data_IF_370157018386
#
_entry.id   IF_370157018386
#
_cell.length_a   1.000
_cell.length_b   1.000
_cell.length_c   1.000
_cell.angle_alpha   90.00
_cell.angle_beta   90.00
_cell.angle_gamma   90.00
#
_symmetry.space_group_name_H-M   'P 1'
#
loop_
_entity.id
_entity.type
_entity.pdbx_description
1 polymer ?
#
# COMPACT_ATOMS: atom_id res chain seq x y z
N UNK A 1 -78.16 -37.25 -17.75
CA UNK A 1 -78.13 -36.09 -17.26
C UNK A 1 -76.91 -35.34 -16.04
N UNK A 2 -75.55 -34.90 -16.68
CA UNK A 2 -74.75 -34.82 -15.15
C UNK A 2 -73.54 -34.15 -16.34
N UNK A 3 -73.12 -33.13 -15.72
CA UNK A 3 -72.41 -31.84 -16.51
C UNK A 3 -70.79 -32.43 -16.23
N UNK A 4 -69.92 -32.10 -16.88
CA UNK A 4 -68.68 -31.87 -16.51
C UNK A 4 -67.71 -31.14 -16.85
N UNK A 5 -67.34 -30.73 -15.69
CA UNK A 5 -66.82 -29.28 -15.65
C UNK A 5 -64.81 -29.96 -15.65
N UNK A 6 -64.60 -29.00 -17.10
CA UNK A 6 -63.20 -28.89 -17.06
C UNK A 6 -62.93 -28.03 -16.58
N UNK A 7 -61.61 -27.94 -15.30
CA UNK A 7 -61.11 -27.05 -15.01
C UNK A 7 -59.61 -26.93 -15.80
N UNK A 8 -59.62 -25.82 -16.19
CA UNK A 8 -57.98 -25.77 -17.32
C UNK A 8 -57.35 -24.66 -16.17
N UNK A 9 -56.25 -25.77 -15.64
CA UNK A 9 -55.11 -24.53 -14.55
C UNK A 9 -54.13 -24.17 -15.78
N UNK A 10 -54.26 -22.92 -15.68
CA UNK A 10 -52.67 -21.90 -16.31
C UNK A 10 -51.95 -21.67 -15.35
N UNK A 11 -50.94 -22.66 -15.08
CA UNK A 11 -49.33 -22.22 -14.65
C UNK A 11 -48.76 -21.49 -15.45
N UNK A 12 -49.00 -20.15 -14.38
CA UNK A 12 -48.38 -19.04 -14.66
C UNK A 12 -46.68 -19.67 -14.32
N UNK A 13 -45.90 -19.63 -15.46
CA UNK A 13 -44.44 -19.85 -14.98
C UNK A 13 -43.74 -18.11 -14.48
N UNK A 14 -44.07 -17.72 -13.23
CA UNK A 14 -42.54 -16.77 -12.78
C UNK A 14 -41.26 -17.05 -13.42
N UNK A 15 -40.75 -16.27 -14.16
CA UNK A 15 -39.08 -15.99 -14.65
C UNK A 15 -38.74 -15.18 -13.57
N UNK A 16 -38.17 -15.74 -12.52
CA UNK A 16 -37.64 -14.76 -11.87
C UNK A 16 -35.88 -14.55 -12.44
N UNK A 17 -35.83 -13.19 -12.96
CA UNK A 17 -35.05 -12.51 -13.53
C UNK A 17 -33.77 -11.97 -12.38
N UNK A 18 -33.05 -12.80 -11.65
CA UNK A 18 -31.98 -12.35 -11.06
C UNK A 18 -31.03 -11.32 -11.61
N UNK A 19 -31.17 -10.33 -11.56
CA UNK A 19 -30.19 -9.31 -12.22
C UNK A 19 -28.75 -9.36 -10.99
N UNK A 20 -27.78 -10.13 -12.18
CA UNK A 20 -26.85 -10.14 -11.26
C UNK A 20 -26.51 -8.56 -11.07
N UNK A 21 -26.31 -7.94 -9.95
CA UNK A 21 -25.81 -6.18 -10.02
C UNK A 21 -24.18 -7.11 -10.14
N UNK A 22 -23.92 -6.99 -10.66
CA UNK A 22 -21.77 -6.92 -11.16
C UNK A 22 -21.63 -5.46 -10.66
N UNK A 23 -20.73 -5.32 -9.15
CA UNK A 23 -20.51 -4.50 -9.42
C UNK A 23 -20.09 -3.46 -9.88
N UNK A 24 -20.60 -2.34 -10.36
CA UNK A 24 -20.41 -1.39 -11.83
C UNK A 24 -19.07 -0.79 -11.07
N UNK A 25 -17.60 -1.27 -12.12
CA UNK A 25 -16.47 -0.54 -11.55
C UNK A 25 -17.02 1.18 -12.00
N UNK A 26 -16.79 2.05 -10.94
CA UNK A 26 -16.78 3.65 -11.63
C UNK A 26 -16.20 3.97 -12.94
N UNK A 27 -16.82 4.25 -13.81
CA UNK A 27 -16.02 5.17 -15.02
C UNK A 27 -14.96 6.29 -14.51
N UNK A 28 -14.25 6.07 -15.24
CA UNK A 28 -13.17 7.07 -15.16
C UNK A 28 -13.61 8.21 -15.62
N UNK A 29 -13.69 9.40 -14.78
CA UNK A 29 -14.22 10.99 -15.08
C UNK A 29 -12.76 11.59 -15.93
N UNK A 30 -13.29 11.64 -17.30
CA UNK A 30 -12.01 12.59 -17.82
C UNK A 30 -11.14 14.06 -17.85
N UNK A 31 -12.18 14.51 -16.75
CA UNK A 31 -11.99 15.68 -16.27
C UNK A 31 -11.25 15.88 -14.54
N UNK A 32 -11.56 14.70 -14.42
CA UNK A 32 -11.02 14.70 -12.77
C UNK A 32 -9.69 13.68 -12.65
N UNK A 33 -8.73 13.86 -11.56
CA UNK A 33 -7.63 13.56 -11.32
C UNK A 33 -7.63 12.92 -9.92
N UNK A 34 -7.94 11.79 -9.51
CA UNK A 34 -8.46 11.73 -8.25
C UNK A 34 -7.47 10.68 -7.57
N UNK A 35 -6.75 11.36 -6.79
CA UNK A 35 -5.43 10.39 -5.28
C UNK A 35 -6.00 10.09 -4.45
N UNK A 36 -5.19 8.76 -4.14
CA UNK A 36 -5.29 8.26 -2.67
C UNK A 36 -3.76 8.28 -2.22
N UNK A 37 -3.84 8.69 -1.14
CA UNK A 37 -2.90 8.98 -0.20
C UNK A 37 -2.73 8.27 0.93
N UNK A 38 -1.52 8.57 1.79
CA UNK A 38 -1.91 7.81 3.16
C UNK A 38 -1.07 9.11 3.95
N UNK A 39 -0.93 9.13 5.25
CA UNK A 39 -0.79 10.15 6.09
C UNK A 39 1.13 9.80 5.54
N UNK A 40 1.58 8.82 5.35
CA UNK A 40 3.05 8.47 5.77
C UNK A 40 3.79 8.14 4.26
N UNK A 41 2.87 8.91 3.00
CA UNK A 41 3.02 9.11 2.12
C UNK A 41 3.58 10.86 2.02
N UNK A 42 4.60 10.82 2.56
CA UNK A 42 5.31 12.21 2.67
C UNK A 42 5.12 13.30 2.09
N UNK A 43 5.58 12.87 0.58
CA UNK A 43 5.96 13.87 -0.94
C UNK A 43 4.51 13.84 -1.28
N UNK A 44 3.96 12.48 -1.33
CA UNK A 44 2.38 13.32 -1.76
C UNK A 44 1.25 14.38 -0.66
N UNK A 45 1.70 14.05 0.64
CA UNK A 45 1.25 15.48 1.36
C UNK A 45 1.71 16.25 1.49
N UNK A 46 2.75 16.72 0.61
CA UNK A 46 3.42 17.88 0.70
C UNK A 46 3.25 18.35 -0.95
N UNK A 47 2.83 17.65 -1.73
CA UNK A 47 2.52 17.74 -2.92
C UNK A 47 0.84 17.85 -3.42
N UNK A 48 0.25 17.96 -2.17
CA UNK A 48 -1.30 18.07 -2.15
C UNK A 48 -0.89 20.14 -0.95
N UNK A 49 -0.23 19.97 -0.16
CA UNK A 49 -0.01 21.13 0.83
C UNK A 49 0.38 22.38 -0.52
N UNK A 50 1.22 22.14 -1.43
CA UNK A 50 1.89 22.46 -2.19
C UNK A 50 0.97 23.10 -3.14
N UNK A 51 0.00 22.37 -4.13
CA UNK A 51 -1.08 22.17 -4.60
C UNK A 51 -0.82 23.05 -6.14
N UNK A 52 0.57 22.39 -6.38
CA UNK A 52 1.17 22.84 -7.71
C UNK A 52 1.02 21.55 -8.90
N UNK A 53 0.27 20.82 -8.29
CA UNK A 53 -0.10 19.79 -9.28
C UNK A 53 -1.78 20.17 -9.39
N UNK A 54 -2.29 20.41 -8.75
CA UNK A 54 -3.83 21.38 -9.30
C UNK A 54 -3.42 22.71 -10.43
N UNK A 55 -2.45 23.21 -10.28
CA UNK A 55 -1.83 24.56 -10.89
C UNK A 55 -1.59 24.13 -12.40
N UNK A 56 -0.87 23.00 -12.28
CA UNK A 56 -0.40 21.98 -13.38
C UNK A 56 -1.44 21.99 -14.18
N UNK A 57 -2.48 21.10 -13.65
CA UNK A 57 -3.32 20.26 -14.23
C UNK A 57 -4.90 21.28 -14.79
N UNK A 58 -4.79 22.37 -13.66
CA UNK A 58 -6.00 23.53 -14.60
C UNK A 58 -6.08 24.19 -16.10
N UNK A 59 -5.18 24.12 -16.63
CA UNK A 59 -5.51 24.67 -17.39
C UNK A 59 -5.63 23.45 -19.04
N UNK A 60 -5.46 22.50 -18.52
CA UNK A 60 -5.65 21.32 -19.30
C UNK A 60 -7.84 20.84 -18.65
N UNK A 61 -8.23 21.42 -17.85
CA UNK A 61 -9.33 21.32 -17.30
C UNK A 61 -9.49 19.91 -16.57
N UNK A 62 -8.68 19.97 -16.05
CA UNK A 62 -8.52 18.71 -15.02
C UNK A 62 -8.51 19.15 -13.70
N UNK A 63 -9.42 18.59 -13.11
CA UNK A 63 -9.76 19.02 -11.54
C UNK A 63 -8.98 17.65 -10.65
N UNK A 64 -7.77 17.76 -9.57
CA UNK A 64 -7.54 17.01 -8.27
C UNK A 64 -8.30 17.12 -7.59
N UNK A 65 -8.36 16.01 -7.20
CA UNK A 65 -9.35 15.45 -5.56
C UNK A 65 -8.43 14.48 -5.13
N UNK A 66 -7.86 14.70 -3.52
CA UNK A 66 -7.34 13.80 -2.63
C UNK A 66 -8.38 13.27 -1.79
N UNK A 67 -8.03 11.71 -1.58
CA UNK A 67 -8.77 10.98 -0.03
C UNK A 67 -7.69 10.23 0.25
N UNK A 68 -8.11 10.45 1.78
CA UNK A 68 -7.14 9.83 2.68
C UNK A 68 -7.52 8.25 2.95
N UNK A 69 -6.60 7.23 3.38
CA UNK A 69 -6.37 6.23 3.77
C UNK A 69 -5.70 5.84 4.53
N UNK A 70 -6.05 4.99 5.46
CA UNK A 70 -5.09 4.56 6.68
C UNK A 70 -4.40 3.55 6.43
N UNK A 71 -3.90 2.71 5.21
CA UNK A 71 -2.77 1.35 4.58
C UNK A 71 -2.83 1.30 3.53
N UNK A 72 -2.27 0.60 2.54
CA UNK A 72 -2.29 0.22 1.11
C UNK A 72 -3.41 -0.42 1.13
N UNK A 73 -3.68 -1.56 1.31
CA UNK A 73 -4.59 -1.98 0.95
C UNK A 73 -5.77 -1.79 0.92
N UNK A 74 -6.24 -1.01 1.46
CA UNK A 74 -7.54 0.11 2.28
C UNK A 74 -7.31 0.90 0.44
N UNK A 75 -5.71 1.77 0.38
CA UNK A 75 -6.09 2.39 -0.77
C UNK A 75 -6.25 1.76 -2.31
N UNK A 76 -5.78 0.51 -2.34
CA UNK A 76 -6.11 -0.01 -3.55
C UNK A 76 -7.53 -0.93 -3.76
N UNK A 77 -8.00 -0.85 -2.34
CA UNK A 77 -9.39 -1.74 -3.04
C UNK A 77 -9.83 -0.40 -3.12
N UNK A 78 -9.73 0.98 -2.88
CA UNK A 78 -10.31 2.20 -3.49
C UNK A 78 -9.88 2.84 -4.95
N UNK A 79 -8.78 2.35 -5.55
CA UNK A 79 -8.34 2.14 -6.66
C UNK A 79 -9.27 1.28 -7.72
N UNK A 80 -9.50 -0.19 -6.73
CA UNK A 80 -9.82 -1.49 -7.84
C UNK A 80 -11.97 -1.09 -7.96
N UNK A 81 -11.98 -0.45 -7.03
CA UNK A 81 -13.99 0.22 -7.49
C UNK A 81 -14.04 1.73 -7.75
N UNK A 82 -12.76 1.79 -8.62
CA UNK A 82 -12.56 3.69 -8.99
C UNK A 82 -12.97 4.61 -8.08
N UNK A 83 -12.72 4.23 -7.15
CA UNK A 83 -12.86 5.81 -6.68
C UNK A 83 -11.90 6.56 -6.64
N UNK A 84 -10.62 6.55 -6.73
CA UNK A 84 -9.16 6.81 -7.42
C UNK A 84 -8.83 5.90 -8.26
N UNK A 85 -8.14 7.32 -8.87
CA UNK A 85 -7.53 6.87 -10.51
C UNK A 85 -5.57 6.65 -9.99
N UNK A 86 -4.97 6.71 -9.25
CA UNK A 86 -3.81 6.90 -8.59
C UNK A 86 -3.49 7.11 -7.14
N UNK A 87 -2.59 6.68 -6.73
CA UNK A 87 -2.12 6.55 -5.33
C UNK A 87 -0.87 5.38 -5.28
N UNK A 88 -0.15 5.84 -4.26
CA UNK A 88 1.09 5.26 -3.59
C UNK A 88 1.15 4.73 -2.37
N UNK A 89 1.91 3.74 -2.64
CA UNK A 89 1.84 2.12 -1.51
C UNK A 89 3.08 1.42 -1.76
N UNK A 90 3.52 0.35 -1.01
CA UNK A 90 4.00 -0.05 -0.88
C UNK A 90 4.27 -1.68 -1.53
N UNK A 91 5.33 -2.50 -1.53
CA UNK A 91 5.42 -3.41 -2.93
C UNK A 91 4.58 -4.54 -2.23
N UNK A 92 3.94 -4.96 -1.28
CA UNK A 92 2.78 -6.06 -1.01
C UNK A 92 1.51 -5.76 -1.24
N UNK A 93 1.02 -4.69 -1.07
CA UNK A 93 -0.64 -4.70 -1.24
C UNK A 93 -0.70 -4.56 -2.79
N UNK A 94 0.07 -4.14 -3.87
CA UNK A 94 -0.35 -4.44 -5.17
C UNK A 94 -0.38 -5.92 -5.50
N UNK A 95 0.42 -6.75 -4.94
CA UNK A 95 0.37 -8.23 -5.18
C UNK A 95 -1.21 -8.70 -4.69
N UNK A 96 -1.87 -8.30 -3.45
CA UNK A 96 -2.69 -8.96 -2.40
C UNK A 96 -3.94 -8.32 -4.11
N UNK A 97 -3.78 -6.88 -4.36
CA UNK A 97 -4.90 -6.50 -5.23
C UNK A 97 -4.99 -7.04 -6.38
N UNK A 98 -3.44 -7.61 -7.40
CA UNK A 98 -3.61 -8.41 -8.67
C UNK A 98 -4.50 -9.53 -8.12
N UNK A 99 -4.12 -10.74 -6.88
CA UNK A 99 -4.31 -11.80 -6.79
C UNK A 99 -5.76 -11.56 -6.72
N UNK A 100 -6.51 -10.97 -6.15
CA UNK A 100 -8.13 -10.48 -5.97
C UNK A 100 -8.73 -10.04 -7.68
N UNK A 101 -8.20 -9.71 -8.38
CA UNK A 101 -8.09 -9.35 -9.76
C UNK A 101 -8.25 -8.11 -10.15
N UNK A 102 -7.79 -7.10 -9.10
CA UNK A 102 -7.99 -5.80 -9.51
C UNK A 102 -6.89 -5.41 -10.92
N UNK A 103 -7.73 -4.37 -11.71
CA UNK A 103 -7.11 -4.01 -13.17
C UNK A 103 -6.59 -2.82 -12.83
N UNK A 104 -5.29 -2.57 -12.12
CA UNK A 104 -4.09 -1.98 -12.08
C UNK A 104 -3.12 -1.81 -12.85
N UNK A 105 -2.32 -0.64 -13.32
CA UNK A 105 -0.88 -0.88 -13.21
C UNK A 105 0.15 -0.25 -12.69
N UNK A 106 1.24 -0.41 -12.69
CA UNK A 106 2.58 0.03 -11.79
C UNK A 106 3.06 1.31 -13.31
N UNK A 107 3.38 2.38 -12.40
CA UNK A 107 3.65 3.61 -13.41
C UNK A 107 5.18 4.17 -12.72
N UNK A 108 5.44 4.00 -11.81
CA UNK A 108 6.63 4.54 -11.14
C UNK A 108 6.82 3.97 -9.78
N UNK A 109 8.49 3.49 -9.57
CA UNK A 109 8.80 3.50 -8.22
C UNK A 109 9.65 4.17 -7.52
N UNK A 110 9.80 4.52 -6.20
CA UNK A 110 10.58 5.09 -5.55
C UNK A 110 11.99 3.73 -5.42
N UNK A 111 13.24 4.63 -5.62
CA UNK A 111 14.48 3.72 -5.27
C UNK A 111 14.39 2.67 -3.59
N UNK A 112 14.99 1.65 -3.10
CA UNK A 112 14.97 1.37 -2.31
C UNK A 112 15.43 1.87 -1.11
N UNK A 113 14.23 1.83 0.21
CA UNK A 113 14.54 2.39 0.80
C UNK A 113 13.99 1.42 2.47
N UNK A 114 15.10 0.30 2.73
CA UNK A 114 15.21 -0.56 3.67
C UNK A 114 14.94 -0.41 4.79
N UNK A 115 15.95 0.85 5.31
CA UNK A 115 15.50 1.39 6.35
C UNK A 115 14.34 2.16 7.10
N UNK A 116 13.22 2.14 6.23
CA UNK A 116 12.76 2.96 6.46
C UNK A 116 10.99 1.84 6.90
N UNK A 117 11.28 0.35 7.70
CA UNK A 117 10.49 0.00 8.14
C UNK A 117 11.62 -1.29 9.05
N UNK A 118 11.13 -1.68 10.07
CA UNK A 118 11.21 -2.50 10.77
C UNK A 118 10.42 -3.49 12.09
N UNK A 119 11.51 -4.34 12.49
CA UNK A 119 10.90 -5.21 13.42
C UNK A 119 11.12 -4.84 15.20
N UNK A 120 10.17 -4.35 15.98
CA UNK A 120 10.62 -3.71 16.68
C UNK A 120 10.21 -4.70 17.97
N UNK A 121 10.81 -4.51 19.23
CA UNK A 121 10.60 -5.58 20.60
C UNK A 121 10.10 -4.29 21.92
N UNK A 122 9.48 -4.44 22.99
CA UNK A 122 10.39 -3.61 23.86
C UNK A 122 11.33 -3.55 24.12
N UNK A 123 11.46 -2.47 25.22
CA UNK A 123 12.41 -2.25 25.65
C UNK A 123 13.68 -3.36 26.47
N UNK A 124 12.88 -4.14 27.25
CA UNK A 124 12.78 -4.83 28.21
C UNK A 124 13.09 -6.15 27.34
N UNK A 125 12.57 -6.32 26.54
CA UNK A 125 12.15 -7.66 26.11
C UNK A 125 13.59 -8.78 25.83
N UNK A 126 13.48 -10.27 26.19
CA UNK A 126 14.17 -11.29 26.02
C UNK A 126 14.83 -11.43 24.78
N UNK A 127 13.72 -10.92 23.53
CA UNK A 127 13.84 -10.82 22.40
C UNK A 127 14.91 -10.42 21.99
N UNK A 128 16.46 -11.28 21.39
CA UNK A 128 17.55 -10.58 21.12
C UNK A 128 17.66 -10.60 19.09
N UNK A 129 17.22 -11.70 19.10
CA UNK A 129 17.10 -11.97 17.30
C UNK A 129 16.41 -12.95 16.60
N UNK A 130 16.16 -13.00 15.48
CA UNK A 130 14.72 -13.16 14.89
C UNK A 130 14.45 -14.64 14.79
N UNK A 131 15.62 -15.29 15.52
CA UNK A 131 15.02 -16.66 15.78
C UNK A 131 14.40 -16.73 17.15
N UNK A 132 14.28 -15.65 18.19
CA UNK A 132 13.39 -15.76 19.51
C UNK A 132 12.31 -15.19 19.23
N UNK A 133 11.72 -15.34 17.73
CA UNK A 133 10.30 -14.40 17.36
C UNK A 133 9.28 -15.94 17.46
N UNK A 134 9.98 -17.24 17.81
CA UNK A 134 9.44 -18.73 17.26
C UNK A 134 8.25 -18.83 18.77
N UNK A 135 6.91 -19.06 18.42
CA UNK A 135 5.98 -18.70 19.73
C UNK A 135 5.35 -17.60 20.25
N UNK A 136 6.09 -16.32 19.46
CA UNK A 136 5.73 -15.02 19.85
C UNK A 136 4.46 -14.54 19.23
N UNK A 137 3.95 -13.10 19.78
CA UNK A 137 2.93 -13.06 19.14
C UNK A 137 3.49 -11.47 18.14
N UNK A 138 3.49 -11.75 16.95
CA UNK A 138 3.96 -10.63 16.04
C UNK A 138 2.72 -10.08 14.90
N UNK A 139 3.10 -8.51 15.65
CA UNK A 139 1.60 -7.79 15.11
C UNK A 139 2.64 -6.94 13.84
N UNK A 140 1.43 -7.52 12.77
CA UNK A 140 1.99 -6.29 11.78
C UNK A 140 0.17 -5.81 10.87
N UNK A 141 0.30 -4.96 10.03
CA UNK A 141 -0.74 -4.88 8.93
C UNK A 141 -1.14 -6.03 7.95
N UNK A 142 -1.53 -6.26 7.79
CA UNK A 142 -2.03 -7.90 6.86
C UNK A 142 -1.93 -7.64 5.56
N UNK A 143 -1.00 -8.05 4.50
CA UNK A 143 -1.21 -7.18 3.01
C UNK A 143 -0.34 -6.25 2.74
N UNK A 144 0.70 -5.64 4.14
CA UNK A 144 1.49 -4.34 3.55
C UNK A 144 2.90 -4.70 3.42
N UNK A 145 3.77 -4.28 3.38
CA UNK A 145 5.37 -4.09 3.22
C UNK A 145 6.40 -5.24 4.29
N UNK A 146 5.56 -4.63 5.56
CA UNK A 146 6.37 -5.59 6.90
C UNK A 146 5.45 -6.58 7.15
N UNK A 147 5.07 -7.16 6.36
CA UNK A 147 3.71 -8.66 6.10
C UNK A 147 5.47 -9.27 5.48
N UNK A 148 6.10 -8.85 4.28
CA UNK A 148 6.90 -9.21 3.86
C UNK A 148 8.19 -9.27 4.21
N UNK A 149 8.88 -8.46 5.14
CA UNK A 149 9.53 -8.25 5.57
C UNK A 149 9.48 -9.60 7.32
N UNK A 150 8.47 -9.53 7.72
CA UNK A 150 8.30 -10.47 8.47
C UNK A 150 8.70 -11.67 7.76
N UNK A 151 7.72 -12.16 6.78
CA UNK A 151 8.22 -13.40 6.10
C UNK A 151 9.64 -13.63 5.88
N UNK A 152 10.28 -12.47 5.06
CA UNK A 152 11.53 -12.52 4.64
C UNK A 152 12.59 -12.96 5.95
N UNK A 153 12.33 -12.22 6.99
CA UNK A 153 13.55 -12.07 8.36
C UNK A 153 13.32 -13.37 8.29
N UNK A 154 12.15 -14.26 8.60
CA UNK A 154 11.60 -15.57 9.31
C UNK A 154 12.44 -16.70 8.16
N UNK A 155 12.58 -16.86 7.61
CA UNK A 155 13.05 -17.35 6.54
C UNK A 155 14.67 -17.31 6.56
N UNK A 156 14.95 -16.04 6.55
CA UNK A 156 16.53 -16.00 6.99
C UNK A 156 17.00 -16.21 8.47
N UNK A 157 16.18 -16.36 8.97
CA UNK A 157 16.49 -17.05 10.43
C UNK A 157 16.30 -18.48 10.48
N UNK A 158 15.64 -19.38 9.29
CA UNK A 158 15.56 -20.69 9.17
C UNK A 158 14.13 -20.90 9.82
N UNK A 159 12.94 -20.09 10.37
CA UNK A 159 11.94 -19.96 10.42
C UNK A 159 10.81 -20.00 9.28
N UNK A 160 9.69 -20.60 9.75
CA UNK A 160 8.36 -20.82 8.84
C UNK A 160 7.68 -19.93 9.40
N UNK A 161 6.13 -19.25 8.70
CA UNK A 161 5.77 -18.44 9.00
C UNK A 161 4.72 -18.73 10.23
N UNK A 162 4.73 -20.46 10.12
CA UNK A 162 3.42 -20.93 11.21
C UNK A 162 4.49 -21.08 12.31
N UNK A 163 5.90 -20.79 12.30
CA UNK A 163 6.71 -20.63 13.79
C UNK A 163 6.08 -19.16 14.85
N UNK A 164 5.69 -18.50 14.24
CA UNK A 164 4.96 -17.47 14.96
C UNK A 164 3.34 -17.34 15.12
N UNK A 165 3.20 -16.43 16.48
CA UNK A 165 1.49 -15.97 16.40
C UNK A 165 1.26 -15.06 15.75
N UNK A 166 1.05 -14.41 14.50
CA UNK A 166 0.77 -13.73 13.40
C UNK A 166 -0.49 -12.36 14.25
N UNK A 167 -0.53 -11.39 14.52
CA UNK A 167 -1.68 -10.46 14.84
C UNK A 167 -1.94 -9.64 14.07
N UNK A 168 -2.90 -9.94 13.27
CA UNK A 168 -3.27 -8.83 12.39
C UNK A 168 -4.17 -7.26 13.04
N UNK A 169 -3.08 -6.35 12.72
CA UNK A 169 -3.84 -5.02 13.61
C UNK A 169 -3.46 -3.92 12.30
N UNK A 170 -4.44 -2.61 13.10
CA UNK A 170 -4.00 -1.53 11.80
C UNK A 170 -2.91 -1.06 13.00
N UNK A 171 -1.81 0.09 12.22
CA UNK A 171 -0.77 0.60 12.98
C UNK A 171 -1.28 1.37 14.44
N UNK A 172 -2.19 1.89 14.25
CA UNK A 172 -2.82 2.36 15.86
C UNK A 172 -3.34 1.31 16.40
N UNK A 173 -3.25 0.50 16.69
CA UNK A 173 -4.19 -0.77 16.84
C UNK A 173 -2.84 -1.29 17.63
N UNK A 174 -1.50 -1.65 16.91
CA UNK A 174 -0.34 -2.65 16.97
C UNK A 174 -0.12 -1.33 18.20
N UNK A 175 0.54 -0.42 17.84
CA UNK A 175 1.07 0.98 18.76
C UNK A 175 0.02 0.61 20.01
N UNK A 176 -0.79 0.64 19.93
CA UNK A 176 -1.67 0.31 21.26
C UNK A 176 -1.54 -0.74 22.30
N UNK A 177 -1.42 -2.02 21.50
CA UNK A 177 -1.53 -3.33 21.66
C UNK A 177 0.01 -3.75 22.52
N UNK A 178 0.77 -3.44 21.82
CA UNK A 178 2.67 -3.22 21.73
C UNK A 178 2.86 -2.15 23.05
N UNK A 179 2.16 -1.05 23.45
CA UNK A 179 2.37 -0.28 24.60
C UNK A 179 2.00 -0.92 25.83
N UNK A 180 1.17 -1.70 25.72
CA UNK A 180 0.44 -2.64 27.02
C UNK A 180 1.24 -4.20 27.35
N UNK A 181 1.76 -4.17 26.28
CA UNK A 181 2.29 -5.50 26.43
C UNK A 181 1.69 -6.63 25.66
N UNK A 182 0.45 -6.64 24.78
CA UNK A 182 -0.23 -7.52 24.54
C UNK A 182 0.24 -8.28 23.29
N UNK A 183 1.01 -7.94 23.06
CA UNK A 183 2.16 -8.55 21.63
C UNK A 183 3.68 -8.27 22.04
N UNK A 184 4.48 -9.06 21.50
CA UNK A 184 6.01 -9.55 21.88
C UNK A 184 6.52 -8.41 20.93
N UNK A 185 6.12 -8.35 19.35
CA UNK A 185 6.89 -7.67 18.24
C UNK A 185 6.27 -7.25 17.38
N UNK A 186 6.66 -5.88 16.43
CA UNK A 186 5.17 -5.24 15.99
C UNK A 186 6.86 -4.91 14.48
N UNK A 187 6.03 -5.00 13.52
CA UNK A 187 6.33 -4.67 12.24
C UNK A 187 5.90 -3.52 12.04
N UNK A 188 6.47 -2.47 11.39
CA UNK A 188 6.24 -1.14 11.14
C UNK A 188 6.88 -0.64 10.37
N UNK A 189 6.04 0.00 9.52
CA UNK A 189 6.88 1.66 8.78
C UNK A 189 6.69 2.87 9.15
N UNK A 190 7.59 3.57 8.77
CA UNK A 190 8.02 4.93 8.68
C UNK A 190 6.52 5.95 8.39
N UNK A 191 6.64 7.24 9.32
CA UNK A 191 7.00 7.53 10.77
C UNK A 191 7.09 6.74 11.69
N UNK A 192 5.84 5.68 11.97
CA UNK A 192 5.77 5.02 12.74
C UNK A 192 6.62 4.16 13.93
N UNK A 193 7.36 3.49 12.78
CA UNK A 193 9.06 3.14 12.87
C UNK A 193 9.66 4.13 13.67
N UNK A 194 9.90 4.94 13.42
CA UNK A 194 10.61 5.97 14.42
C UNK A 194 9.92 6.87 15.67
N UNK A 195 9.21 6.94 15.34
CA UNK A 195 7.89 7.56 16.56
C UNK A 195 8.01 6.37 18.08
N UNK A 196 7.69 5.22 17.26
CA UNK A 196 8.01 3.83 18.23
C UNK A 196 9.16 4.24 19.21
N UNK A 197 10.23 4.31 18.56
CA UNK A 197 11.62 4.40 19.15
C UNK A 197 11.34 5.85 20.05
N UNK A 198 11.31 6.99 19.67
CA UNK A 198 11.90 7.77 20.12
C UNK A 198 10.71 8.16 21.52
N UNK A 199 9.63 7.64 20.90
CA UNK A 199 8.07 7.78 22.06
C UNK A 199 7.51 6.89 23.27
N UNK A 200 7.96 5.77 22.77
CA UNK A 200 7.72 4.65 23.68
C UNK A 200 8.71 3.53 23.72
N UNK A 201 9.83 3.86 23.75
CA UNK A 201 10.79 3.53 23.95
C UNK A 201 11.30 2.01 23.66
N UNK A 202 10.49 1.91 22.27
CA UNK A 202 10.84 0.94 21.22
C UNK A 202 12.17 0.11 20.69
N UNK A 203 12.39 -1.03 21.18
CA UNK A 203 14.07 -1.38 20.41
C UNK A 203 14.06 -1.98 19.14
N UNK A 204 14.79 -1.30 17.96
CA UNK A 204 14.79 -2.19 16.71
C UNK A 204 15.14 -3.51 16.79
N UNK A 205 14.78 -4.77 16.75
CA UNK A 205 15.38 -6.18 16.61
C UNK A 205 15.83 -6.34 15.27
N UNK A 206 15.07 -5.97 14.15
CA UNK A 206 15.88 -5.61 12.80
C UNK A 206 14.81 -4.65 11.88
N UNK A 207 15.66 -4.37 11.23
CA UNK A 207 15.32 -3.42 9.73
C UNK A 207 14.93 -4.02 8.40
N UNK A 208 14.67 -3.76 7.18
CA UNK A 208 14.66 -4.50 5.97
C UNK A 208 16.05 -4.34 5.28
N UNK A 209 17.09 -3.94 5.56
CA UNK A 209 18.68 -3.80 5.36
C UNK A 209 19.45 -5.25 5.43
N UNK A 210 19.87 -6.17 4.15
CA UNK A 210 19.56 -6.84 3.74
C UNK A 210 18.70 -8.29 3.64
N UNK A 211 17.51 -7.84 3.87
CA UNK A 211 16.56 -8.69 3.94
C UNK A 211 15.78 -8.32 2.58
N UNK A 212 14.92 -7.20 2.89
CA UNK A 212 14.37 -6.59 1.47
C UNK A 212 14.64 -5.82 1.12
N UNK A 213 14.24 -5.25 -0.40
CA UNK A 213 14.73 -4.13 -1.04
C UNK A 213 13.89 -3.09 -0.30
N UNK A 214 12.76 -3.05 -0.42
CA UNK A 214 11.09 -2.39 0.14
C UNK A 214 11.27 -1.29 -1.20
N UNK A 215 10.98 -1.75 -2.08
CA UNK A 215 10.11 -0.65 -3.09
C UNK A 215 8.96 -0.28 -2.65
N UNK A 216 8.90 1.40 -3.02
CA UNK A 216 7.68 1.53 -3.13
C UNK A 216 7.13 2.15 -4.43
N UNK A 217 5.54 1.80 -4.74
CA UNK A 217 4.83 2.05 -6.06
C UNK A 217 4.07 3.12 -6.48
N UNK A 218 4.37 3.57 -7.41
CA UNK A 218 2.90 4.74 -8.06
C UNK A 218 2.08 3.50 -8.76
N UNK A 219 0.52 3.76 -8.63
CA UNK A 219 0.07 3.07 -9.16
C UNK A 219 -0.99 3.69 -9.79
N UNK A 220 -1.98 3.17 -11.17
CA UNK A 220 -3.10 3.85 -11.58
C UNK A 220 -3.72 2.70 -12.07
N UNK A 221 -5.17 3.18 -12.10
CA UNK A 221 -6.33 2.27 -12.46
C UNK A 221 -5.63 2.35 -13.94
N UNK A 222 -6.00 1.01 -14.82
CA UNK A 222 -5.16 0.80 -15.66
C UNK A 222 -6.26 1.45 -16.85
N UNK A 223 -7.13 1.67 -17.14
CA UNK A 223 -8.03 3.13 -17.51
C UNK A 223 -7.64 4.10 -17.53
N UNK A 224 -7.26 4.85 -16.76
CA UNK A 224 -6.74 6.19 -16.24
C UNK A 224 -5.38 5.96 -16.77
N UNK A 225 -4.56 5.34 -16.46
CA UNK A 225 -3.22 5.18 -17.30
C UNK A 225 -3.20 5.21 -18.50
N UNK A 226 -4.24 4.01 -19.53
CA UNK A 226 -4.49 4.49 -21.14
C UNK A 226 -4.63 5.50 -21.90
N UNK A 227 -5.66 5.99 -21.07
CA UNK A 227 -6.30 7.35 -21.10
C UNK A 227 -5.97 8.60 -20.69
N UNK A 228 -4.71 8.82 -20.56
CA UNK A 228 -4.77 9.47 -19.55
C UNK A 228 -3.10 10.24 -19.07
N UNK A 229 -2.04 9.29 -19.91
CA UNK A 229 -0.77 9.20 -19.55
C UNK A 229 -0.53 10.41 -19.61
N UNK A 230 -0.06 11.62 -19.98
CA UNK A 230 0.03 12.95 -19.85
C UNK A 230 -0.30 13.51 -18.22
N UNK A 231 -1.50 12.87 -17.32
CA UNK A 231 -1.54 13.75 -16.65
C UNK A 231 -0.74 13.08 -15.47
N UNK A 232 -0.50 11.66 -15.46
CA UNK A 232 0.63 10.90 -15.01
C UNK A 232 1.64 11.50 -14.80
N UNK A 233 2.09 11.27 -16.44
CA UNK A 233 3.66 12.04 -16.50
C UNK A 233 3.63 13.49 -15.98
N UNK A 234 2.79 14.48 -15.86
CA UNK A 234 2.68 15.55 -14.94
C UNK A 234 2.85 15.55 -13.19
N UNK A 235 2.07 14.24 -12.98
CA UNK A 235 2.46 14.12 -11.56
C UNK A 235 3.33 13.62 -11.07
N UNK A 236 4.15 13.00 -11.95
CA UNK A 236 5.51 12.24 -11.61
C UNK A 236 6.46 13.27 -11.91
N UNK A 237 6.62 14.50 -12.73
CA UNK A 237 7.28 15.48 -12.93
C UNK A 237 7.36 16.09 -11.49
N UNK A 238 6.24 16.73 -10.57
CA UNK A 238 5.80 17.26 -9.82
C UNK A 238 5.82 16.93 -8.65
N UNK A 239 6.00 14.79 -8.35
CA UNK A 239 6.63 14.36 -7.45
C UNK A 239 8.25 14.54 -7.21
N UNK A 240 8.69 14.58 -8.59
CA UNK A 240 9.98 14.68 -8.93
C UNK A 240 10.49 15.75 -8.32
N UNK A 241 9.77 16.75 -8.47
CA UNK A 241 9.92 18.00 -7.72
C UNK A 241 10.08 18.40 -6.23
N UNK A 242 9.09 18.12 -6.20
CA UNK A 242 8.85 17.44 -4.06
C UNK A 242 9.52 16.83 -3.91
N UNK A 243 10.29 15.72 -4.35
CA UNK A 243 11.55 14.60 -3.50
C UNK A 243 13.10 15.19 -3.38
N UNK A 244 12.98 16.14 -4.78
CA UNK A 244 14.03 16.95 -5.10
C UNK A 244 14.05 18.18 -3.41
N UNK A 245 13.32 18.86 -3.34
CA UNK A 245 13.04 19.86 -2.61
C UNK A 245 13.25 19.19 -0.83
N UNK A 246 12.08 18.20 -0.66
CA UNK A 246 12.63 17.61 0.52
C UNK A 246 14.37 17.35 0.73
N UNK A 247 14.81 15.99 -0.55
CA UNK A 247 16.14 16.27 0.38
C UNK A 247 16.83 16.99 0.03
N UNK A 248 16.54 18.68 -0.09
CA UNK A 248 17.36 19.86 0.28
C UNK A 248 17.17 20.37 1.30
N UNK A 249 16.20 19.94 2.07
CA UNK A 249 15.45 21.00 2.91
C UNK A 249 14.29 19.99 4.08
N UNK A 250 15.40 18.58 4.82
CA UNK A 250 14.36 17.82 5.65
C UNK A 250 13.74 18.62 6.38
N UNK A 251 14.31 19.85 7.09
CA UNK A 251 13.82 20.40 8.66
C UNK A 251 12.81 21.02 8.21
N UNK A 252 12.64 21.77 7.53
CA UNK A 252 11.83 22.04 6.57
C UNK A 252 10.59 21.62 5.97
N UNK A 253 10.56 20.45 5.58
CA UNK A 253 9.58 19.79 5.15
C UNK A 253 8.93 19.11 6.26
N UNK A 254 9.87 18.28 7.06
CA UNK A 254 9.47 18.14 8.45
C UNK A 254 8.62 18.80 9.47
N UNK A 255 8.89 20.17 9.38
CA UNK A 255 8.05 21.35 10.06
C UNK A 255 6.31 21.20 9.57
N UNK A 256 6.76 21.43 7.67
CA UNK A 256 5.28 21.41 7.15
C UNK A 256 4.13 19.77 7.39
N UNK A 257 4.95 18.96 7.36
CA UNK A 257 4.23 17.59 7.30
C UNK A 257 4.01 17.35 9.37
N UNK A 258 4.51 17.83 10.51
CA UNK A 258 4.59 17.71 11.67
C UNK A 258 2.75 17.82 12.09
N UNK A 259 2.27 18.86 11.71
CA UNK A 259 1.13 18.93 12.06
C UNK A 259 0.14 18.19 11.15
N UNK A 260 0.36 18.05 10.31
CA UNK A 260 -0.84 16.92 8.99
C UNK A 260 -0.61 15.89 9.56
N UNK A 261 0.74 15.11 9.98
CA UNK A 261 0.99 13.66 10.56
C UNK A 261 0.61 13.31 11.97
N UNK A 262 0.17 14.47 12.90
CA UNK A 262 0.27 14.44 14.35
C UNK A 262 1.64 13.79 15.09
N UNK A 263 2.47 14.02 14.02
CA UNK A 263 4.25 13.91 15.12
C UNK A 263 4.71 14.63 15.33
N UNK A 264 5.94 14.48 16.15
CA UNK A 264 6.82 15.51 15.97
C UNK A 264 7.58 15.93 15.27
N UNK A 265 8.33 17.26 14.91
CA UNK A 265 9.37 17.64 13.61
C UNK A 265 10.44 16.62 13.66
N UNK A 266 10.72 16.59 14.80
CA UNK A 266 12.38 15.57 14.80
C UNK A 266 12.11 14.28 14.56
N UNK A 267 10.77 13.47 14.39
CA UNK A 267 10.44 12.46 14.02
C UNK A 267 10.70 12.40 12.83
N UNK A 268 9.28 13.64 11.94
CA UNK A 268 9.60 13.12 10.96
C UNK A 268 10.30 13.72 10.16
N UNK A 269 11.46 14.17 10.44
CA UNK A 269 12.64 14.41 9.87
C UNK A 269 13.59 13.53 10.02
N UNK A 270 13.80 12.60 11.03
CA UNK A 270 14.57 10.93 10.75
C UNK A 270 13.85 10.86 9.92
N UNK A 271 12.26 9.78 9.98
CA UNK A 271 11.60 9.35 8.81
C UNK A 271 12.20 9.72 7.56
N UNK A 272 11.80 11.14 7.04
CA UNK A 272 12.20 11.36 5.90
C UNK A 272 13.48 10.93 5.11
N UNK A 273 14.63 10.48 5.94
CA UNK A 273 16.06 10.49 5.80
C UNK A 273 15.97 9.13 5.45
N UNK A 274 14.95 8.31 6.05
CA UNK A 274 15.13 6.69 5.48
C UNK A 274 14.41 6.60 4.34
N UNK A 275 13.88 7.66 3.27
CA UNK A 275 13.41 7.53 1.73
C UNK A 275 14.38 8.38 1.05
N UNK A 276 14.51 7.69 -0.44
CA UNK A 276 15.51 8.11 -1.57
C UNK A 276 14.64 9.60 -2.11
N UNK A 277 13.55 9.79 -2.08
CA UNK A 277 12.65 10.72 -2.59
C UNK A 277 12.57 10.62 -4.18
N UNK A 278 13.32 9.08 -4.85
CA UNK A 278 13.80 9.66 -6.24
C UNK A 278 13.10 8.20 -6.53
N UNK A 279 12.22 8.96 -7.92
CA UNK A 279 11.71 8.05 -8.70
C UNK A 279 11.59 7.52 -9.99
N UNK A 280 11.60 6.76 -10.48
CA UNK A 280 11.61 5.78 -11.70
C UNK A 280 11.17 5.07 -12.50
N UNK A 281 10.74 5.35 -13.96
CA UNK A 281 9.81 4.38 -14.46
C UNK A 281 10.05 3.06 -14.34
N UNK A 282 9.10 1.81 -14.07
CA UNK A 282 9.36 0.84 -14.42
C UNK A 282 10.26 0.07 -14.77
N UNK A 283 11.48 -0.46 -14.67
CA UNK A 283 12.42 -1.30 -15.47
C UNK A 283 11.96 -3.14 -14.89
N UNK A 284 13.13 -4.25 -16.28
CA UNK A 284 12.44 -5.53 -15.64
C UNK A 284 13.29 -5.91 -14.22
N UNK A 285 14.30 -4.98 -13.59
CA UNK A 285 14.85 -5.41 -12.61
C UNK A 285 13.68 -5.40 -11.33
N UNK A 286 12.79 -4.42 -11.22
CA UNK A 286 11.76 -4.22 -10.18
C UNK A 286 10.61 -5.22 -10.62
N UNK A 287 10.42 -5.46 -11.37
CA UNK A 287 9.25 -6.34 -12.01
C UNK A 287 9.64 -7.98 -11.31
N UNK A 288 11.19 -8.05 -11.75
CA UNK A 288 11.62 -9.56 -11.20
C UNK A 288 11.28 -9.38 -9.57
N UNK A 289 12.04 -8.66 -8.96
CA UNK A 289 12.32 -8.48 -7.84
C UNK A 289 10.55 -8.57 -7.17
N UNK A 290 9.49 -8.05 -7.84
CA UNK A 290 7.58 -7.66 -7.20
C UNK A 290 7.16 -9.23 -7.57
N UNK A 291 7.67 -10.07 -8.63
CA UNK A 291 7.77 -10.73 -9.05
C UNK A 291 8.07 -12.49 -7.71
N UNK A 292 9.33 -12.03 -7.36
CA UNK A 292 9.68 -12.98 -5.98
C UNK A 292 8.99 -12.69 -5.19
N UNK A 293 8.25 -11.40 -4.83
CA UNK A 293 7.14 -11.40 -3.68
C UNK A 293 5.83 -11.95 -3.71
N UNK A 294 5.31 -12.05 -5.00
CA UNK A 294 4.16 -12.97 -5.27
C UNK A 294 3.92 -13.91 -5.17
N UNK A 295 5.13 -14.65 -5.77
CA UNK A 295 5.50 -16.01 -5.90
C UNK A 295 5.56 -16.52 -4.10
N UNK A 296 6.49 -16.17 -3.69
CA UNK A 296 6.29 -16.28 -2.03
C UNK A 296 5.04 -16.07 -1.39
N UNK A 297 4.25 -15.40 -1.76
CA UNK A 297 2.79 -15.09 -1.41
C UNK A 297 1.58 -16.11 -1.33
N UNK A 298 2.67 -16.41 -2.68
CA UNK A 298 1.28 -17.73 -3.60
C UNK A 298 1.91 -19.60 -2.80
N UNK A 299 3.10 -19.36 -2.61
CA UNK A 299 3.95 -20.30 -1.98
C UNK A 299 3.11 -20.87 -0.34
N UNK A 300 3.44 -19.56 -0.06
CA UNK A 300 2.82 -19.70 1.53
C UNK A 300 1.39 -19.72 1.49
N UNK A 301 0.58 -19.57 0.57
CA UNK A 301 -0.76 -19.92 0.43
C UNK A 301 -1.53 -18.26 0.98
N UNK A 302 -0.76 -17.42 0.94
CA UNK A 302 -1.08 -16.04 1.55
C UNK A 302 -2.27 -15.07 0.67
N UNK A 303 -2.21 -15.71 -0.93
CA UNK A 303 -2.79 -14.98 -2.12
C UNK A 303 -3.57 -16.19 -2.78
N UNK A 304 -4.57 -16.16 -3.22
CA UNK A 304 -5.54 -17.15 -4.02
C UNK A 304 -5.05 -17.75 -4.95
N UNK A 305 -4.48 -17.55 -5.64
CA UNK A 305 -3.67 -17.48 -7.52
C UNK A 305 -2.23 -16.98 -7.60
N UNK A 306 -1.42 -17.50 -8.27
CA UNK A 306 -0.67 -17.35 -9.36
C UNK A 306 -0.85 -15.45 -9.93
N UNK A 307 0.29 -14.67 -9.85
CA UNK A 307 -0.18 -13.99 -10.63
C UNK A 307 1.24 -13.55 -11.63
N UNK A 308 1.30 -12.49 -12.51
CA UNK A 308 2.43 -12.58 -13.60
C UNK A 308 2.31 -10.45 -13.46
N UNK A 309 3.33 -10.05 -12.46
CA UNK A 309 3.42 -8.64 -12.18
C UNK A 309 3.44 -7.68 -13.44
N UNK A 310 4.39 -8.74 -14.64
CA UNK A 310 4.42 -8.42 -16.03
C UNK A 310 3.01 -7.51 -16.82
N UNK A 311 2.19 -8.23 -16.52
CA UNK A 311 0.53 -7.97 -16.74
C UNK A 311 0.17 -6.97 -16.18
N UNK A 312 0.77 -6.25 -15.28
CA UNK A 312 0.09 -4.91 -14.42
C UNK A 312 1.50 -3.69 -15.07
N UNK A 313 1.89 -4.15 -16.26
CA UNK A 313 2.60 -3.06 -16.35
C UNK A 313 2.48 -2.82 -18.08
N UNK A 314 2.09 -1.57 -17.97
CA UNK A 314 1.86 -0.82 -19.35
C UNK A 314 3.58 -1.36 -20.56
N UNK A 315 2.75 -1.46 -22.00
CA UNK A 315 4.25 -1.30 -22.82
C UNK A 315 4.49 0.20 -22.77
N UNK A 316 6.00 0.15 -22.67
CA UNK A 316 6.51 1.62 -22.81
C UNK A 316 6.73 1.68 -24.28
N UNK A 317 5.68 2.96 -24.83
CA UNK A 317 5.85 3.44 -25.68
C UNK A 317 7.28 3.45 -26.26
N UNK A 318 7.98 2.99 -27.26
CA UNK A 318 9.71 3.19 -27.60
C UNK A 318 9.17 4.59 -28.59
#
# INVERSE_FOLDING_TARGET
>A
MGNLNRHIVVGVLLLTLVAMCLPSRGAINPKKFRIGYQKAASTLVLLKAHGTLEQRLRPLGIEVTWSEFTAGPQLLEGLNVGSIDFGYVGEVPPVFALAAGANLVYTAYELPTPEAEGILVGKASPINEIADLKGKKVAFNKGSDVHWLVVSALQKAGLKYTDIQPVYLTPADARAAFQRGAIDAWAIWDPFFVAAQKQIDARVLTNAEGITNRYQYFLSAREYAEKKPEVLTIAMEELGTIGKWVRENYTEAAAELAPIQGLEPDVIEAALRHYQHIYRPIDDTVVTDQQKIADAFYELRLIPKKISVRDAVLPTNR
#
